data_IF_116147523654
#
_entry.id   IF_116147523654
#
_cell.length_a   1.000
_cell.length_b   1.000
_cell.length_c   1.000
_cell.angle_alpha   90.00
_cell.angle_beta   90.00
_cell.angle_gamma   90.00
#
_symmetry.space_group_name_H-M   'P 1'
#
loop_
_entity.id
_entity.type
_entity.pdbx_description
1 polymer ?
#
# COMPACT_ATOMS: atom_id res chain seq x y z
N UNK A 1 10.34 -50.33 -28.35
CA UNK A 1 9.52 -49.49 -29.29
C UNK A 1 8.43 -48.42 -29.09
N UNK A 2 7.56 -49.03 -28.20
CA UNK A 2 6.16 -48.80 -27.64
C UNK A 2 6.39 -47.71 -26.90
N UNK A 3 7.13 -47.80 -25.30
CA UNK A 3 6.96 -46.75 -24.72
C UNK A 3 8.53 -45.49 -24.82
N UNK A 4 9.11 -45.93 -26.28
CA UNK A 4 10.18 -44.94 -26.28
C UNK A 4 9.76 -43.84 -26.71
N UNK A 5 8.50 -43.84 -27.64
CA UNK A 5 8.16 -43.05 -28.23
C UNK A 5 6.96 -41.82 -26.96
N UNK A 6 6.23 -42.31 -25.91
CA UNK A 6 5.92 -42.03 -25.43
C UNK A 6 6.52 -41.39 -24.29
N UNK A 7 8.10 -41.65 -23.96
CA UNK A 7 8.59 -40.96 -23.52
C UNK A 7 9.44 -39.65 -23.78
N UNK A 8 9.18 -39.61 -25.48
CA UNK A 8 9.81 -38.62 -26.37
C UNK A 8 8.68 -37.57 -26.13
N UNK A 9 7.45 -38.02 -26.38
CA UNK A 9 6.68 -36.80 -26.11
C UNK A 9 6.94 -36.04 -24.78
N UNK A 10 6.68 -37.14 -23.77
CA UNK A 10 7.25 -36.22 -22.57
C UNK A 10 7.70 -35.43 -22.30
N UNK A 11 9.37 -35.73 -22.74
CA UNK A 11 10.16 -34.88 -23.05
C UNK A 11 9.95 -33.58 -23.54
N UNK A 12 9.44 -33.81 -24.52
CA UNK A 12 8.73 -32.40 -25.88
C UNK A 12 7.93 -31.55 -25.05
N UNK A 13 6.94 -32.28 -23.82
CA UNK A 13 6.15 -31.42 -23.26
C UNK A 13 6.57 -30.71 -22.81
N UNK A 14 7.63 -31.38 -21.47
CA UNK A 14 8.29 -30.71 -20.21
C UNK A 14 9.26 -29.19 -20.46
N UNK A 15 9.23 -29.10 -22.56
CA UNK A 15 10.08 -27.93 -22.94
C UNK A 15 9.31 -26.97 -22.89
N UNK A 16 8.19 -27.18 -23.26
CA UNK A 16 6.96 -25.99 -22.99
C UNK A 16 6.41 -25.19 -22.10
N UNK A 17 6.70 -25.86 -20.82
CA UNK A 17 6.40 -25.31 -19.30
C UNK A 17 7.25 -24.38 -19.09
N UNK A 18 8.41 -23.94 -19.73
CA UNK A 18 9.32 -22.92 -19.64
C UNK A 18 9.17 -21.37 -19.91
N UNK A 19 8.13 -21.43 -20.14
CA UNK A 19 7.39 -19.57 -20.44
C UNK A 19 7.10 -18.61 -19.44
N UNK A 20 7.53 -19.06 -18.40
CA UNK A 20 7.45 -18.06 -17.32
C UNK A 20 9.03 -17.79 -16.95
N UNK A 21 9.41 -17.01 -17.69
CA UNK A 21 10.48 -16.31 -17.21
C UNK A 21 10.62 -15.14 -16.18
N UNK A 22 11.96 -14.65 -15.54
CA UNK A 22 11.54 -14.06 -14.47
C UNK A 22 11.00 -12.78 -14.77
N UNK A 23 10.48 -12.35 -15.85
CA UNK A 23 9.64 -11.36 -15.78
C UNK A 23 8.25 -11.26 -15.28
N UNK A 24 8.14 -12.48 -15.17
CA UNK A 24 6.37 -12.65 -14.17
C UNK A 24 6.80 -13.35 -12.85
N UNK A 25 8.04 -13.03 -12.56
CA UNK A 25 8.63 -13.02 -10.92
C UNK A 25 7.96 -11.98 -9.84
N UNK A 26 7.61 -12.00 -9.23
CA UNK A 26 7.38 -11.13 -8.36
C UNK A 26 7.96 -10.02 -7.85
N UNK A 27 7.50 -8.71 -8.16
CA UNK A 27 8.76 -7.69 -7.81
C UNK A 27 9.53 -7.94 -6.60
N UNK A 28 10.86 -8.09 -7.07
CA UNK A 28 11.99 -8.03 -5.98
C UNK A 28 11.39 -6.88 -4.66
N UNK A 29 11.48 -8.10 -3.52
CA UNK A 29 10.65 -7.28 -2.36
C UNK A 29 12.15 -5.89 -1.82
N UNK A 30 13.18 -6.17 -2.40
CA UNK A 30 14.70 -5.16 -2.22
C UNK A 30 14.32 -4.14 -3.32
N UNK A 31 14.18 -4.58 -4.10
CA UNK A 31 13.88 -3.48 -5.19
C UNK A 31 12.89 -2.23 -5.11
N UNK A 32 13.29 -1.24 -5.10
CA UNK A 32 12.48 0.43 -4.42
C UNK A 32 11.47 0.23 -5.56
N UNK A 33 10.46 0.69 -4.88
CA UNK A 33 8.60 0.94 -5.82
C UNK A 33 9.17 1.76 -7.23
N UNK A 34 8.83 1.08 -8.20
CA UNK A 34 8.69 1.78 -9.11
C UNK A 34 8.00 2.97 -9.34
N UNK A 35 6.85 3.35 -8.50
CA UNK A 35 6.00 4.08 -8.46
C UNK A 35 5.92 5.20 -6.86
N UNK A 36 6.02 5.93 -7.06
CA UNK A 36 6.11 7.18 -5.77
C UNK A 36 7.45 7.88 -5.58
N UNK A 37 8.17 8.18 -4.22
CA UNK A 37 9.12 8.56 -4.24
C UNK A 37 10.08 7.97 -3.42
N UNK A 38 10.97 7.04 -3.54
CA UNK A 38 11.74 6.51 -3.14
C UNK A 38 12.59 7.14 -2.06
N UNK A 39 12.96 8.75 -2.12
CA UNK A 39 14.19 9.52 -1.21
C UNK A 39 12.92 9.98 0.29
N UNK A 40 11.64 9.34 0.54
CA UNK A 40 11.04 9.76 1.67
C UNK A 40 11.47 8.29 2.91
N UNK A 41 12.00 9.14 3.85
CA UNK A 41 12.47 8.10 4.86
C UNK A 41 11.71 8.09 6.05
N UNK A 42 11.16 6.72 6.65
CA UNK A 42 10.60 6.65 7.57
C UNK A 42 11.05 7.60 9.23
N UNK A 43 11.13 8.94 8.86
CA UNK A 43 11.13 9.45 10.50
C UNK A 43 10.28 10.31 11.05
N UNK A 44 10.33 10.46 12.36
CA UNK A 44 9.16 10.50 12.90
C UNK A 44 8.02 10.36 12.80
N UNK A 45 8.06 9.30 12.80
CA UNK A 45 6.30 7.73 12.38
C UNK A 45 5.44 8.27 13.83
N UNK A 46 4.29 8.45 13.50
CA UNK A 46 3.23 8.50 14.51
C UNK A 46 2.46 7.35 13.80
N UNK A 47 1.89 6.45 14.60
CA UNK A 47 0.75 5.64 14.27
C UNK A 47 -0.58 6.52 14.23
N UNK A 48 -1.57 5.67 13.51
CA UNK A 48 -2.88 6.93 13.29
C UNK A 48 -3.67 6.75 14.49
N UNK A 49 -3.64 5.39 15.25
CA UNK A 49 -4.22 5.26 16.69
C UNK A 49 -3.55 6.93 17.51
N UNK A 50 -2.31 7.05 17.88
CA UNK A 50 -1.53 8.18 18.69
C UNK A 50 -1.49 9.68 17.77
N UNK A 51 -1.62 9.39 16.82
CA UNK A 51 -2.48 10.72 15.91
C UNK A 51 -3.66 10.59 16.67
N UNK A 52 -4.62 10.38 16.23
CA UNK A 52 -6.35 10.28 16.40
C UNK A 52 -6.59 10.31 18.31
N UNK A 53 -5.43 10.35 19.15
CA UNK A 53 -5.48 10.62 20.26
C UNK A 53 -4.61 11.90 20.50
N UNK A 54 -3.45 12.02 19.73
CA UNK A 54 -2.88 13.31 20.20
C UNK A 54 -4.13 14.29 19.64
N UNK A 55 -4.40 14.17 18.65
CA UNK A 55 -5.65 15.61 18.06
C UNK A 55 -7.04 15.29 18.15
N UNK A 56 -7.35 14.68 19.53
CA UNK A 56 -8.52 13.82 19.68
C UNK A 56 -9.86 14.87 19.44
N UNK A 57 -9.22 16.40 20.42
CA UNK A 57 -10.07 17.12 20.63
C UNK A 57 -10.20 17.91 19.11
N UNK A 58 -10.03 18.65 18.18
CA UNK A 58 -10.43 19.11 17.00
C UNK A 58 -10.58 17.93 16.33
N UNK A 59 -10.54 16.46 16.06
CA UNK A 59 -11.13 15.74 15.76
C UNK A 59 -12.35 15.02 15.82
N UNK A 60 -12.92 15.42 17.10
CA UNK A 60 -14.17 15.17 17.80
C UNK A 60 -15.22 16.38 17.92
N UNK A 61 -14.66 17.22 17.37
CA UNK A 61 -15.11 18.87 17.73
C UNK A 61 -16.02 19.02 16.37
N UNK A 62 -17.35 18.88 16.60
CA UNK A 62 -18.47 19.42 14.99
C UNK A 62 -17.51 21.29 14.74
N UNK A 63 -17.17 21.30 13.92
CA UNK A 63 -16.97 22.64 13.10
C UNK A 63 -18.50 23.85 13.62
N UNK A 64 -19.52 23.28 13.95
CA UNK A 64 -20.73 24.32 14.56
C UNK A 64 -19.97 24.64 16.06
N UNK A 65 -19.58 23.16 16.66
CA UNK A 65 -19.53 23.28 18.21
C UNK A 65 -18.13 23.71 18.67
N UNK A 66 -17.24 24.29 17.94
CA UNK A 66 -16.18 24.97 18.14
C UNK A 66 -14.98 24.68 17.33
N UNK A 67 -13.82 24.41 17.40
CA UNK A 67 -12.51 24.84 16.55
C UNK A 67 -12.21 23.19 16.69
N UNK A 68 -12.69 22.84 14.86
CA UNK A 68 -12.60 21.37 14.51
C UNK A 68 -11.25 21.38 13.94
N UNK A 69 -9.96 21.86 14.34
CA UNK A 69 -8.91 22.27 13.10
C UNK A 69 -7.84 22.67 14.39
N UNK A 70 -6.65 22.50 14.08
CA UNK A 70 -5.74 22.59 15.20
C UNK A 70 -4.33 22.90 13.86
N UNK A 71 -3.69 23.63 14.26
CA UNK A 71 -2.15 23.77 13.28
C UNK A 71 -1.05 22.75 13.89
N UNK A 72 -0.35 21.77 12.78
CA UNK A 72 0.60 20.94 13.22
C UNK A 72 1.93 21.27 12.97
N UNK A 73 2.50 22.17 13.92
CA UNK A 73 3.86 23.09 14.19
C UNK A 73 4.94 21.23 13.94
N UNK A 74 5.00 20.14 14.26
CA UNK A 74 5.59 19.43 14.30
C UNK A 74 6.12 18.79 13.16
N UNK A 75 7.23 18.34 13.01
CA UNK A 75 7.42 17.06 11.87
C UNK A 75 6.59 15.87 12.26
N UNK A 76 5.62 15.61 11.63
CA UNK A 76 4.82 14.42 11.95
C UNK A 76 4.86 13.58 10.55
N UNK A 77 5.00 11.90 10.38
CA UNK A 77 4.60 11.37 9.21
C UNK A 77 3.84 9.72 10.08
N UNK A 78 2.85 9.75 9.19
CA UNK A 78 2.48 8.63 8.79
C UNK A 78 2.72 7.60 8.09
N UNK A 79 2.70 6.12 7.95
CA UNK A 79 2.94 5.09 7.26
C UNK A 79 1.68 4.51 7.13
N UNK A 80 0.82 4.37 5.93
CA UNK A 80 -0.25 3.29 6.08
C UNK A 80 -0.66 3.05 4.65
N UNK A 81 -1.27 1.94 4.00
CA UNK A 81 -1.74 1.31 3.44
C UNK A 81 -3.19 2.16 2.65
N UNK A 82 -3.17 2.39 1.84
CA UNK A 82 -4.35 3.56 1.17
C UNK A 82 -5.25 2.00 1.10
N UNK A 83 -6.52 2.37 1.05
CA UNK A 83 -7.50 1.36 1.19
C UNK A 83 -8.75 1.48 0.61
N UNK A 84 -8.78 3.00 0.08
CA UNK A 84 -9.86 3.45 -1.01
C UNK A 84 -9.70 4.62 -1.32
N UNK A 85 -9.44 4.90 -2.48
CA UNK A 85 -8.74 5.77 -3.76
C UNK A 85 -10.42 5.86 -4.55
N UNK A 86 -10.93 7.27 -4.06
CA UNK A 86 -12.24 7.35 -5.01
C UNK A 86 -11.46 8.36 -6.08
N UNK A 87 -10.97 8.26 -7.28
CA UNK A 87 -10.38 8.51 -8.37
C UNK A 87 -11.43 9.10 -9.78
N UNK A 88 -12.39 8.66 -9.08
CA UNK A 88 -13.65 8.95 -10.19
C UNK A 88 -15.11 8.94 -9.71
N UNK A 89 -15.00 9.61 -8.33
CA UNK A 89 -16.56 9.73 -7.51
C UNK A 89 -16.03 10.54 -6.33
N UNK A 90 -15.17 10.62 -5.48
CA UNK A 90 -14.57 11.53 -4.75
C UNK A 90 -14.77 12.95 -4.87
N UNK A 91 -15.78 13.73 -4.68
CA UNK A 91 -16.11 15.00 -5.06
C UNK A 91 -15.17 16.09 -3.99
N UNK A 92 -14.92 14.95 -2.73
CA UNK A 92 -14.28 15.74 -1.44
C UNK A 92 -12.33 15.49 -1.79
N UNK A 93 -12.08 15.00 -2.96
CA UNK A 93 -10.66 13.81 -3.02
C UNK A 93 -9.98 13.88 -2.05
N UNK A 94 -10.67 12.72 -0.60
CA UNK A 94 -10.01 12.60 0.37
C UNK A 94 -9.19 11.07 0.06
N UNK A 95 -8.43 10.27 0.60
CA UNK A 95 -7.88 9.41 0.53
C UNK A 95 -7.98 8.78 2.21
N UNK A 96 -9.00 7.27 1.90
CA UNK A 96 -9.00 6.57 3.14
C UNK A 96 -7.34 5.95 3.37
N UNK A 97 -6.45 6.30 4.71
CA UNK A 97 -5.28 5.09 4.98
C UNK A 97 -5.55 4.66 6.21
N UNK A 98 -4.81 3.52 6.56
CA UNK A 98 -4.97 2.51 7.47
C UNK A 98 -3.55 2.02 7.80
N UNK A 99 -3.14 1.75 9.03
CA UNK A 99 -2.03 0.74 9.50
C UNK A 99 -2.51 -0.22 10.54
N UNK A 100 -1.52 -0.47 11.35
CA UNK A 100 -1.57 -1.40 12.15
C UNK A 100 -3.20 -1.39 13.25
N UNK A 101 -2.68 -0.47 13.76
CA UNK A 101 -3.68 0.54 14.85
C UNK A 101 -4.64 1.57 14.37
N UNK A 102 -5.29 2.27 12.99
CA UNK A 102 -6.57 2.23 13.05
C UNK A 102 -6.63 3.12 11.74
N UNK A 103 -7.48 3.76 11.24
CA UNK A 103 -7.75 4.10 9.50
C UNK A 103 -8.01 5.76 10.09
N UNK A 104 -7.76 6.54 8.77
CA UNK A 104 -8.42 7.83 9.31
C UNK A 104 -8.47 8.20 7.49
N UNK A 105 -9.34 9.64 7.20
CA UNK A 105 -9.41 9.97 6.22
C UNK A 105 -9.22 11.05 6.19
#
# INVERSE_FOLDING_TARGET
MRYIKFIMIVAICSLFASCMGDSYAETDENMPSPYGNNELKETNLISIANLKAKFATPINTDYRDGKSYEQITEDLKIKGIVTSSDVTGNIYNELAIQDKTGAII
#
